data_IF_490791363725
#
_entry.id   IF_490791363725
#
_cell.length_a   1.000
_cell.length_b   1.000
_cell.length_c   1.000
_cell.angle_alpha   90.00
_cell.angle_beta   90.00
_cell.angle_gamma   90.00
#
_symmetry.space_group_name_H-M   'P 1'
#
loop_
_entity.id
_entity.type
_entity.pdbx_description
1 polymer ?
#
# COMPACT_ATOMS: atom_id res chain seq x y z
N UNK A 1 -20.75 -38.17 -40.40
CA UNK A 1 -21.57 -37.80 -39.62
C UNK A 1 -21.67 -37.24 -38.21
N UNK A 2 -21.66 -38.82 -37.51
CA UNK A 2 -22.18 -38.58 -35.95
C UNK A 2 -20.75 -38.58 -35.61
N UNK A 3 -19.77 -38.75 -36.06
CA UNK A 3 -18.19 -38.54 -35.52
C UNK A 3 -18.09 -37.47 -35.72
N UNK A 4 -18.53 -36.57 -36.77
CA UNK A 4 -18.03 -35.10 -36.77
C UNK A 4 -19.13 -34.53 -36.15
N UNK A 5 -20.12 -34.58 -35.37
CA UNK A 5 -20.76 -34.10 -34.72
C UNK A 5 -20.54 -34.07 -33.38
N UNK A 6 -19.53 -35.51 -32.92
CA UNK A 6 -18.79 -35.98 -31.92
C UNK A 6 -17.59 -35.15 -31.88
N UNK A 7 -17.20 -34.64 -32.42
CA UNK A 7 -15.64 -33.91 -32.79
C UNK A 7 -16.29 -32.27 -32.47
N UNK A 8 -17.17 -31.99 -32.77
CA UNK A 8 -17.49 -30.30 -32.67
C UNK A 8 -17.93 -30.45 -31.20
N UNK A 9 -18.28 -31.41 -30.76
CA UNK A 9 -19.25 -30.95 -28.82
C UNK A 9 -17.36 -31.07 -28.14
N UNK A 10 -17.01 -32.02 -28.38
CA UNK A 10 -15.61 -32.29 -28.10
C UNK A 10 -14.48 -31.11 -28.11
N UNK A 11 -14.32 -30.50 -29.07
CA UNK A 11 -13.70 -29.27 -29.33
C UNK A 11 -14.03 -28.32 -28.23
N UNK A 12 -15.34 -28.15 -28.91
CA UNK A 12 -16.23 -26.62 -28.10
C UNK A 12 -16.04 -27.19 -26.95
N UNK A 13 -16.17 -28.32 -25.96
CA UNK A 13 -15.84 -28.32 -24.83
C UNK A 13 -14.66 -28.43 -24.47
N UNK A 14 -13.48 -29.04 -24.91
CA UNK A 14 -12.17 -28.32 -24.99
C UNK A 14 -11.56 -27.17 -24.79
N UNK A 15 -12.13 -26.19 -25.68
CA UNK A 15 -11.84 -25.01 -26.05
C UNK A 15 -12.29 -24.00 -24.98
N UNK A 16 -13.75 -24.10 -24.29
CA UNK A 16 -14.23 -23.17 -23.20
C UNK A 16 -13.66 -24.06 -22.23
N UNK A 17 -13.84 -25.19 -21.69
CA UNK A 17 -12.81 -25.42 -20.40
C UNK A 17 -11.14 -24.83 -20.79
N UNK A 18 -10.09 -24.54 -21.42
CA UNK A 18 -9.18 -24.03 -21.92
C UNK A 18 -9.51 -22.25 -21.82
N UNK A 19 -10.06 -21.94 -22.20
CA UNK A 19 -10.81 -20.49 -21.58
C UNK A 19 -11.11 -19.89 -20.64
N UNK A 20 -11.81 -21.09 -19.91
CA UNK A 20 -12.01 -20.54 -18.50
C UNK A 20 -10.75 -20.73 -17.62
N UNK A 21 -10.03 -21.53 -17.86
CA UNK A 21 -8.40 -21.63 -16.97
C UNK A 21 -7.42 -20.54 -17.42
N UNK A 22 -7.29 -20.24 -18.44
CA UNK A 22 -7.22 -18.58 -18.92
C UNK A 22 -7.38 -17.62 -18.09
N UNK A 23 -9.06 -17.44 -18.06
CA UNK A 23 -9.54 -16.39 -17.69
C UNK A 23 -9.44 -16.52 -15.81
N UNK A 24 -9.81 -17.89 -15.41
CA UNK A 24 -9.13 -17.88 -13.62
C UNK A 24 -7.89 -17.35 -12.94
N UNK A 25 -6.76 -17.84 -14.35
CA UNK A 25 -5.06 -17.68 -13.90
C UNK A 25 -4.74 -16.41 -14.17
N UNK A 26 -5.77 -15.44 -14.95
CA UNK A 26 -5.24 -14.11 -15.02
C UNK A 26 -5.91 -13.32 -14.24
N UNK A 27 -7.48 -13.24 -13.97
CA UNK A 27 -7.87 -12.98 -12.73
C UNK A 27 -7.23 -13.24 -10.73
N UNK A 28 -6.70 -14.65 -11.18
CA UNK A 28 -5.70 -14.86 -10.08
C UNK A 28 -4.28 -13.90 -9.49
N UNK A 29 -3.41 -13.93 -10.66
CA UNK A 29 -2.36 -13.24 -11.06
C UNK A 29 -2.79 -11.65 -10.42
N UNK A 30 -3.62 -11.13 -11.18
CA UNK A 30 -4.46 -9.75 -11.15
C UNK A 30 -5.01 -9.92 -9.63
N UNK A 31 -5.53 -10.26 -8.61
CA UNK A 31 -5.69 -10.46 -7.39
C UNK A 31 -4.35 -10.88 -6.59
N UNK A 32 -3.89 -11.60 -6.88
CA UNK A 32 -1.88 -11.64 -6.14
C UNK A 32 -1.67 -10.58 -6.26
N UNK A 33 -1.21 -9.91 -7.37
CA UNK A 33 -1.10 -8.36 -7.78
C UNK A 33 -1.07 -6.76 -7.01
N UNK A 34 -2.66 -6.67 -6.89
CA UNK A 34 -3.69 -5.79 -6.08
C UNK A 34 -3.03 -6.14 -4.31
N UNK A 35 -2.93 -7.61 -4.26
CA UNK A 35 -2.68 -7.66 -2.82
C UNK A 35 -1.22 -7.44 -2.49
N UNK A 36 0.21 -7.45 -3.42
CA UNK A 36 1.08 -6.98 -2.92
C UNK A 36 1.05 -5.99 -3.04
N UNK A 37 0.38 -5.04 -3.71
CA UNK A 37 0.15 -3.34 -4.23
C UNK A 37 -0.21 -3.12 -2.85
N UNK A 38 -1.21 -2.91 -1.93
CA UNK A 38 -1.76 -3.12 -1.24
C UNK A 38 -0.88 -3.07 0.14
N UNK A 39 -0.18 -4.36 0.20
CA UNK A 39 0.74 -4.71 1.46
C UNK A 39 2.20 -3.73 0.86
N UNK A 40 2.54 -3.26 0.18
CA UNK A 40 3.45 -2.50 -0.50
C UNK A 40 3.21 -1.01 -0.18
N UNK A 41 2.12 -0.72 -0.20
CA UNK A 41 1.45 1.04 0.07
C UNK A 41 1.49 0.70 1.43
N UNK A 42 1.00 -0.36 2.29
CA UNK A 42 0.51 0.14 3.88
C UNK A 42 2.12 0.04 4.56
N UNK A 43 3.45 -0.59 3.13
CA UNK A 43 4.92 -0.58 3.89
C UNK A 43 4.98 1.06 3.77
N UNK A 44 4.89 1.70 2.72
CA UNK A 44 5.52 2.66 2.14
C UNK A 44 4.50 3.76 2.59
N UNK A 45 3.24 3.73 3.18
CA UNK A 45 2.43 5.12 2.95
C UNK A 45 2.93 4.73 5.00
N UNK A 46 4.22 4.74 5.32
CA UNK A 46 4.36 5.50 6.65
C UNK A 46 5.16 6.96 6.09
N UNK A 47 4.65 7.92 6.05
CA UNK A 47 5.39 9.15 6.30
C UNK A 47 4.52 9.64 7.49
N UNK A 48 5.71 9.64 8.88
CA UNK A 48 5.87 10.33 9.22
C UNK A 48 6.17 11.74 8.62
N UNK A 49 5.77 12.66 8.26
CA UNK A 49 6.56 13.56 7.92
C UNK A 49 7.46 14.17 9.14
N UNK A 50 8.86 14.58 8.72
CA UNK A 50 9.95 15.33 9.58
C UNK A 50 8.68 16.55 10.25
N UNK A 51 8.10 17.33 9.68
CA UNK A 51 7.31 18.43 10.13
C UNK A 51 6.54 18.41 10.43
N UNK A 52 5.47 17.10 11.03
CA UNK A 52 4.77 16.82 12.09
C UNK A 52 5.62 16.41 13.00
N UNK A 53 6.66 16.11 13.34
CA UNK A 53 7.14 15.58 14.58
C UNK A 53 6.91 16.56 16.12
N UNK A 54 7.12 17.85 15.31
CA UNK A 54 6.78 19.10 16.66
C UNK A 54 5.26 18.92 16.87
N UNK A 55 4.37 18.65 15.89
CA UNK A 55 3.03 18.54 16.26
C UNK A 55 2.70 17.46 17.22
N UNK A 56 3.25 16.37 16.89
CA UNK A 56 3.37 15.10 17.64
C UNK A 56 3.53 15.19 19.29
N UNK A 57 4.70 15.56 19.29
CA UNK A 57 5.14 16.49 20.83
C UNK A 57 4.03 17.54 21.69
N UNK A 58 3.55 18.02 20.74
CA UNK A 58 2.60 19.20 21.39
C UNK A 58 1.31 18.57 21.49
N UNK A 59 0.66 17.26 20.98
CA UNK A 59 -0.44 16.41 21.55
C UNK A 59 -0.40 15.52 22.62
N UNK A 60 1.21 15.23 23.28
CA UNK A 60 1.47 14.52 24.46
C UNK A 60 1.12 15.14 25.78
N UNK A 61 0.51 14.07 26.63
CA UNK A 61 0.09 14.56 27.70
C UNK A 61 1.38 15.03 28.81
N UNK A 62 2.67 15.11 28.26
CA UNK A 62 3.69 15.36 29.10
C UNK A 62 3.81 17.09 28.45
N UNK A 63 3.84 17.08 27.03
CA UNK A 63 3.73 18.54 26.64
C UNK A 63 2.49 19.12 27.63
N UNK A 64 1.36 18.81 27.54
CA UNK A 64 0.83 19.52 28.48
C UNK A 64 0.81 19.91 29.36
N UNK A 65 1.48 19.45 30.46
CA UNK A 65 2.06 19.31 31.47
C UNK A 65 3.28 20.12 32.19
N UNK A 66 4.24 20.42 31.51
CA UNK A 66 5.40 20.74 30.91
C UNK A 66 5.49 22.32 31.55
N UNK A 67 6.50 22.82 32.00
CA UNK A 67 6.72 24.14 31.63
C UNK A 67 7.34 24.94 30.83
N UNK A 68 7.14 26.46 30.23
CA UNK A 68 7.46 27.15 29.39
C UNK A 68 9.03 26.65 28.51
N UNK A 69 9.74 26.36 29.46
CA UNK A 69 10.97 26.30 28.99
C UNK A 69 11.33 24.62 28.74
N UNK A 70 10.93 23.37 29.49
CA UNK A 70 11.03 22.42 29.11
C UNK A 70 10.02 21.89 27.63
N UNK A 71 8.89 22.41 27.45
CA UNK A 71 8.23 22.69 26.33
C UNK A 71 9.02 23.01 25.24
N UNK A 72 9.70 24.43 25.09
CA UNK A 72 10.72 24.44 24.11
C UNK A 72 12.09 23.87 24.24
N UNK A 73 12.60 23.05 24.93
CA UNK A 73 13.57 22.02 25.11
C UNK A 73 12.88 20.88 23.99
N UNK A 74 11.98 20.68 24.28
CA UNK A 74 11.04 19.12 23.63
C UNK A 74 10.82 19.65 22.58
N UNK A 75 10.42 20.59 22.04
CA UNK A 75 9.84 21.38 20.59
C UNK A 75 11.61 21.03 19.90
N UNK A 76 12.34 21.89 20.26
CA UNK A 76 13.91 21.82 20.02
C UNK A 76 14.27 20.85 19.08
N UNK A 77 14.53 19.72 20.27
CA UNK A 77 14.61 18.20 20.23
C UNK A 77 14.64 17.24 18.89
N UNK A 78 13.21 17.57 18.32
CA UNK A 78 12.52 17.38 16.83
C UNK A 78 12.54 18.45 15.86
N UNK A 79 13.15 19.02 16.08
CA UNK A 79 12.74 20.29 14.92
C UNK A 79 14.23 19.96 14.16
N UNK A 80 13.83 18.73 12.95
CA UNK A 80 14.52 19.10 11.58
C UNK A 80 14.69 20.35 11.17
N UNK A 81 16.80 20.36 10.59
CA UNK A 81 17.01 21.68 10.47
C UNK A 81 16.46 22.03 9.30
N UNK A 82 15.95 22.50 8.82
CA UNK A 82 15.15 23.00 7.13
C UNK A 82 16.47 23.35 6.65
N UNK A 83 15.93 22.12 5.44
CA UNK A 83 16.97 22.07 4.19
C UNK A 83 16.20 23.35 3.09
N UNK A 84 16.70 24.24 3.88
CA UNK A 84 16.10 25.67 3.03
C UNK A 84 17.16 26.75 3.26
N UNK A 85 18.48 26.08 3.64
CA UNK A 85 20.16 27.01 3.53
C UNK A 85 20.97 26.42 3.11
N UNK A 86 21.30 26.58 1.41
CA UNK A 86 21.85 26.05 0.46
C UNK A 86 22.25 27.65 0.20
N UNK A 87 22.84 28.15 -0.15
CA UNK A 87 23.08 29.71 -0.84
C UNK A 87 22.82 29.59 -2.09
#
# INVERSE_FOLDING_TARGET
MYADVMFFFVSVAVSLGVSLNFVAISLFLLAVGLAVLTIWFWISARPEPEALAPLEIMSQAEFAQSDEESRKQMLNSVRAVPVIATP
#
